data_IF_744957312995
#
_entry.id   IF_744957312995
#
_cell.length_a   1.000
_cell.length_b   1.000
_cell.length_c   1.000
_cell.angle_alpha   90.00
_cell.angle_beta   90.00
_cell.angle_gamma   90.00
#
_symmetry.space_group_name_H-M   'P 1'
#
loop_
_entity.id
_entity.type
_entity.pdbx_description
1 polymer ?
#
# COMPACT_ATOMS: atom_id res chain seq x y z
N UNK A 1 -7.75 27.57 -0.34
CA UNK A 1 -8.65 26.22 -0.66
C UNK A 1 -7.60 25.27 -0.26
N UNK A 2 -7.48 23.99 0.83
CA UNK A 2 -6.70 22.93 0.95
C UNK A 2 -6.73 21.76 0.31
N UNK A 3 -5.64 21.34 -0.55
CA UNK A 3 -5.97 20.45 -1.68
C UNK A 3 -6.65 19.25 -1.52
N UNK A 4 -7.37 18.74 -0.58
CA UNK A 4 -8.48 18.01 -0.27
C UNK A 4 -9.48 18.55 0.03
N UNK A 5 -9.97 19.89 -0.16
CA UNK A 5 -11.37 20.56 -0.54
C UNK A 5 -11.15 20.34 -1.97
N UNK A 6 -10.27 20.79 -2.97
CA UNK A 6 -10.71 20.60 -4.67
C UNK A 6 -10.95 19.48 -5.20
N UNK A 7 -10.15 18.58 -3.98
CA UNK A 7 -10.63 16.84 -4.99
C UNK A 7 -11.77 16.45 -4.29
N UNK A 8 -12.44 16.79 -3.32
CA UNK A 8 -13.83 16.87 -2.75
C UNK A 8 -14.87 17.73 -3.88
N UNK A 9 -14.55 18.64 -4.26
CA UNK A 9 -15.45 19.47 -5.11
C UNK A 9 -15.20 19.00 -6.10
N UNK A 10 -14.10 19.07 -6.74
CA UNK A 10 -14.27 17.97 -8.32
C UNK A 10 -14.56 16.84 -8.24
N UNK A 11 -15.30 15.72 -7.24
CA UNK A 11 -15.61 14.36 -7.37
C UNK A 11 -16.99 14.82 -7.10
N UNK A 12 -17.72 15.72 -6.29
CA UNK A 12 -18.91 15.94 -6.03
C UNK A 12 -19.47 16.60 -7.75
N UNK A 13 -18.71 17.65 -8.18
CA UNK A 13 -19.42 18.57 -9.34
C UNK A 13 -19.20 17.68 -10.79
N UNK A 14 -18.21 16.81 -11.05
CA UNK A 14 -18.00 15.97 -12.28
C UNK A 14 -17.67 14.36 -12.40
N UNK A 15 -17.93 14.00 -10.83
CA UNK A 15 -18.21 12.20 -11.14
C UNK A 15 -19.08 12.00 -10.41
N UNK A 16 -20.12 12.89 -9.36
CA UNK A 16 -21.01 12.16 -8.27
C UNK A 16 -22.68 12.53 -8.89
N UNK A 17 -23.05 11.78 -9.43
CA UNK A 17 -24.73 11.59 -9.84
C UNK A 17 -25.57 11.59 -8.65
N UNK A 18 -26.35 11.76 -9.10
CA UNK A 18 -27.99 11.62 -7.71
C UNK A 18 -27.88 9.95 -7.16
N UNK A 19 -27.54 9.68 -5.99
CA UNK A 19 -27.73 8.24 -5.21
C UNK A 19 -26.04 7.46 -5.15
N UNK A 20 -25.38 8.32 -6.14
CA UNK A 20 -23.63 7.74 -5.92
C UNK A 20 -22.73 8.11 -5.05
N UNK A 21 -21.79 7.25 -4.56
CA UNK A 21 -21.09 7.57 -3.53
C UNK A 21 -19.53 7.45 -4.63
N UNK A 22 -18.63 7.70 -3.19
CA UNK A 22 -17.30 7.94 -3.63
C UNK A 22 -16.31 6.57 -3.04
N UNK A 23 -15.57 5.85 -3.48
CA UNK A 23 -14.54 5.15 -3.30
C UNK A 23 -12.87 6.12 -3.49
N UNK A 24 -12.02 6.11 -2.95
CA UNK A 24 -10.78 7.20 -2.76
C UNK A 24 -9.83 6.57 -2.92
N UNK A 25 -8.77 6.62 -3.42
CA UNK A 25 -7.26 6.13 -3.19
C UNK A 25 -6.71 6.81 -3.66
N UNK A 26 -5.20 6.30 -2.92
CA UNK A 26 -4.05 7.20 -2.87
C UNK A 26 -3.67 7.73 -4.41
N UNK A 27 -3.68 7.37 -5.12
CA UNK A 27 -2.80 7.06 -6.11
C UNK A 27 -3.35 6.64 -7.41
N UNK A 28 -3.02 7.09 -8.58
CA UNK A 28 -3.62 6.67 -10.07
C UNK A 28 -3.26 4.91 -10.61
N UNK A 29 -1.81 4.52 -9.69
CA UNK A 29 -1.82 3.12 -10.03
C UNK A 29 -3.13 2.24 -9.03
N UNK A 30 -3.46 2.90 -8.03
CA UNK A 30 -4.39 2.72 -6.99
C UNK A 30 -6.07 2.19 -7.90
N UNK A 31 -6.33 3.93 -8.42
CA UNK A 31 -7.23 3.57 -9.26
C UNK A 31 -7.29 2.96 -10.49
N UNK A 32 -6.43 2.75 -11.42
CA UNK A 32 -6.39 1.89 -12.50
C UNK A 32 -6.51 0.15 -11.91
N UNK A 33 -5.78 -0.11 -10.96
CA UNK A 33 -6.13 -1.81 -10.04
C UNK A 33 -7.23 -1.88 -9.98
N UNK A 34 -7.76 -1.15 -8.83
CA UNK A 34 -9.31 -0.77 -8.49
C UNK A 34 -10.50 -1.01 -9.14
N UNK A 35 -10.46 -0.33 -10.61
CA UNK A 35 -11.23 -0.28 -11.93
C UNK A 35 -11.20 -1.69 -12.58
N UNK A 36 -9.77 -2.61 -12.63
CA UNK A 36 -9.70 -3.95 -13.30
C UNK A 36 -10.47 -5.01 -12.75
N UNK A 37 -10.54 -4.43 -10.98
CA UNK A 37 -10.87 -5.49 -10.20
C UNK A 37 -12.43 -5.33 -9.91
N UNK A 38 -12.83 -4.05 -9.88
CA UNK A 38 -14.43 -4.07 -9.12
C UNK A 38 -15.42 -4.04 -11.10
N UNK A 39 -14.85 -4.25 -12.42
CA UNK A 39 -15.66 -4.85 -12.88
C UNK A 39 -15.02 -6.35 -13.39
N UNK A 40 -14.59 -7.05 -12.14
CA UNK A 40 -14.65 -8.76 -11.82
C UNK A 40 -15.89 -8.54 -10.95
N UNK A 41 -15.79 -8.21 -10.04
CA UNK A 41 -16.65 -8.12 -8.91
C UNK A 41 -17.84 -8.02 -8.93
N UNK A 42 -18.33 -6.91 -9.64
CA UNK A 42 -19.64 -6.45 -10.40
C UNK A 42 -19.41 -5.56 -11.28
N UNK A 43 -19.73 -5.99 -12.48
CA UNK A 43 -19.57 -5.00 -14.23
C UNK A 43 -20.56 -3.64 -13.62
N UNK A 44 -21.07 -4.05 -13.18
CA UNK A 44 -22.46 -2.53 -13.06
C UNK A 44 -21.91 -1.85 -11.69
N UNK A 45 -20.87 -2.00 -11.14
CA UNK A 45 -20.32 -1.06 -9.93
C UNK A 45 -20.55 0.27 -10.03
N UNK A 46 -20.20 0.95 -11.18
CA UNK A 46 -20.00 2.52 -11.78
C UNK A 46 -21.27 3.28 -11.50
N UNK A 47 -22.78 2.34 -11.21
CA UNK A 47 -24.00 2.80 -10.99
C UNK A 47 -24.10 3.08 -9.45
N UNK A 48 -23.57 2.78 -9.04
CA UNK A 48 -23.72 3.06 -7.48
C UNK A 48 -22.40 3.91 -6.71
N UNK A 49 -21.01 3.63 -7.56
CA UNK A 49 -19.66 4.50 -6.98
C UNK A 49 -19.61 5.12 -8.03
N UNK A 50 -18.59 6.05 -7.97
CA UNK A 50 -17.08 6.51 -8.21
C UNK A 50 -16.04 6.36 -7.57
N UNK A 51 -15.09 6.12 -8.86
CA UNK A 51 -13.15 5.83 -8.09
C UNK A 51 -12.80 6.75 -8.22
N UNK A 52 -11.86 7.66 -7.79
CA UNK A 52 -10.94 8.54 -8.00
C UNK A 52 -9.64 8.41 -7.23
N UNK A 53 -8.78 9.03 -7.55
CA UNK A 53 -7.30 9.09 -6.82
C UNK A 53 -7.53 10.37 -6.41
N UNK A 54 -6.38 10.78 -4.98
CA UNK A 54 -6.57 12.31 -3.77
C UNK A 54 -5.12 12.36 -4.40
N UNK A 55 -4.27 11.83 -4.90
CA UNK A 55 -2.94 12.60 -4.60
C UNK A 55 -2.53 12.09 -3.45
N UNK A 56 -2.33 11.16 -3.00
CA UNK A 56 -2.03 10.36 -1.36
C UNK A 56 -3.04 10.12 -0.11
N UNK A 57 -2.22 9.48 0.73
CA UNK A 57 -2.62 8.85 1.98
C UNK A 57 -3.37 9.73 3.10
N UNK A 58 -2.84 11.21 2.88
CA UNK A 58 -2.97 12.47 3.62
C UNK A 58 -4.27 13.06 3.22
N UNK A 59 -4.64 12.85 2.02
CA UNK A 59 -5.85 13.64 1.52
C UNK A 59 -6.62 12.55 1.39
N UNK A 60 -6.92 11.49 1.63
CA UNK A 60 -7.32 10.05 1.63
C UNK A 60 -8.06 10.49 2.74
N UNK A 61 -7.38 10.80 4.28
CA UNK A 61 -7.73 10.64 5.62
C UNK A 61 -9.02 11.88 5.60
N UNK A 62 -7.78 13.25 5.18
CA UNK A 62 -8.69 14.71 5.76
C UNK A 62 -10.06 14.34 4.11
N UNK A 63 -10.09 13.92 3.50
CA UNK A 63 -11.74 13.87 2.87
C UNK A 63 -12.26 12.97 3.70
N UNK A 64 -11.91 11.87 3.82
CA UNK A 64 -12.85 10.54 4.71
C UNK A 64 -13.48 11.32 6.10
N UNK A 65 -12.84 12.43 7.01
CA UNK A 65 -13.21 13.27 8.05
C UNK A 65 -14.25 14.13 7.49
N UNK A 66 -14.14 14.75 6.23
CA UNK A 66 -15.16 15.52 5.49
C UNK A 66 -16.60 15.18 4.89
N UNK A 67 -16.18 13.97 4.41
CA UNK A 67 -17.04 13.01 3.56
C UNK A 67 -17.49 11.27 4.22
N UNK A 68 -18.06 11.65 5.29
CA UNK A 68 -18.49 10.07 5.81
C UNK A 68 -19.39 8.92 5.39
N UNK A 69 -19.79 9.55 4.78
CA UNK A 69 -20.25 8.14 3.51
C UNK A 69 -19.34 8.16 2.27
N UNK A 70 -18.46 8.54 2.34
CA UNK A 70 -17.30 8.01 1.17
C UNK A 70 -16.68 6.91 1.84
N UNK A 71 -16.50 6.23 1.38
CA UNK A 71 -15.09 4.97 1.21
C UNK A 71 -13.62 5.47 0.75
N UNK A 72 -12.53 4.96 1.78
CA UNK A 72 -11.46 5.28 1.02
C UNK A 72 -10.13 4.42 1.66
N UNK A 73 -9.37 4.05 0.43
CA UNK A 73 -8.50 2.66 0.78
C UNK A 73 -6.91 3.57 0.66
N UNK A 74 -6.58 3.22 1.76
CA UNK A 74 -4.95 3.34 1.55
C UNK A 74 -3.95 2.24 2.25
N UNK A 75 -2.83 2.31 1.55
CA UNK A 75 -1.76 1.42 1.84
C UNK A 75 -1.45 1.39 2.87
N UNK A 76 -1.01 0.18 3.52
CA UNK A 76 -0.35 0.09 5.04
C UNK A 76 1.10 0.34 5.01
N UNK A 77 1.98 0.70 4.42
CA UNK A 77 3.05 0.92 4.27
C UNK A 77 3.99 1.87 5.21
N UNK A 78 3.21 3.03 5.53
CA UNK A 78 3.63 3.69 6.65
C UNK A 78 2.62 3.80 8.17
N UNK A 79 1.89 2.50 8.39
CA UNK A 79 1.54 2.96 9.75
C UNK A 79 1.44 1.37 10.16
N UNK A 80 2.31 1.29 11.94
CA UNK A 80 1.99 -0.20 12.04
C UNK A 80 0.20 -0.24 12.49
N UNK A 81 0.69 -1.13 13.72
CA UNK A 81 -1.27 -1.88 13.71
C UNK A 81 -1.53 -0.92 14.57
N UNK A 82 -1.01 -0.28 15.73
CA UNK A 82 -1.88 0.21 17.00
C UNK A 82 -2.33 1.62 16.09
N UNK A 83 -1.68 2.31 14.95
CA UNK A 83 -1.84 3.68 13.97
C UNK A 83 -3.28 3.07 13.51
N UNK A 84 -3.17 2.16 12.54
CA UNK A 84 -4.22 1.79 11.73
C UNK A 84 -5.41 1.32 12.60
N UNK A 85 -5.41 0.72 13.78
CA UNK A 85 -6.26 0.29 14.78
C UNK A 85 -7.01 2.05 15.28
N UNK A 86 -6.56 2.56 15.69
CA UNK A 86 -6.91 4.30 16.28
C UNK A 86 -7.15 4.96 15.04
N UNK A 87 -6.95 4.64 14.11
CA UNK A 87 -7.48 5.79 12.56
C UNK A 87 -9.05 5.10 12.22
N UNK A 88 -8.90 3.96 12.21
CA UNK A 88 -10.31 2.93 11.81
C UNK A 88 -11.39 3.35 12.99
N UNK A 89 -10.90 3.56 14.25
CA UNK A 89 -11.88 3.63 15.07
C UNK A 89 -12.48 5.00 14.81
N UNK A 90 -11.42 6.14 14.38
CA UNK A 90 -11.89 7.32 14.06
C UNK A 90 -12.26 7.70 12.89
N UNK A 91 -12.36 7.19 11.95
CA UNK A 91 -12.33 6.84 10.63
C UNK A 91 -13.24 5.74 10.04
N UNK A 92 -14.24 5.06 10.64
CA UNK A 92 -14.81 4.11 10.04
C UNK A 92 -14.63 3.72 8.95
N UNK A 93 -15.05 4.59 7.96
CA UNK A 93 -15.10 4.42 6.07
C UNK A 93 -13.35 4.34 5.49
N UNK A 94 -12.86 4.46 6.44
CA UNK A 94 -11.03 4.10 6.55
C UNK A 94 -10.45 2.59 6.25
N UNK A 95 -10.37 2.18 4.76
CA UNK A 95 -9.90 0.76 4.86
C UNK A 95 -8.55 0.60 4.12
N UNK A 96 -7.61 0.02 5.32
CA UNK A 96 -6.36 -0.59 4.91
C UNK A 96 -6.07 -1.66 4.43
N UNK A 97 -5.64 -1.31 3.61
CA UNK A 97 -4.58 -2.75 2.50
C UNK A 97 -4.24 -4.10 3.81
N UNK A 98 -4.54 -5.14 3.29
CA UNK A 98 -3.99 -6.07 4.48
C UNK A 98 -2.02 -5.94 3.64
N UNK A 99 -2.45 -6.07 2.80
CA UNK A 99 -0.70 -6.35 2.22
C UNK A 99 -0.06 -4.63 1.95
N UNK A 100 1.32 -4.99 1.89
CA UNK A 100 2.06 -3.54 2.25
C UNK A 100 1.96 -2.58 1.25
N UNK A 101 1.55 -2.67 0.17
CA UNK A 101 0.97 -1.52 -0.79
C UNK A 101 0.30 -2.54 -1.56
N UNK A 102 -0.82 -1.57 -2.68
CA UNK A 102 -1.33 -2.56 -3.89
C UNK A 102 -0.49 -3.29 -4.59
N UNK A 103 0.54 -2.90 -5.00
CA UNK A 103 2.01 -3.58 -5.75
C UNK A 103 2.31 -5.16 -5.29
N UNK A 104 1.78 -5.27 -3.89
CA UNK A 104 2.46 -6.52 -3.39
C UNK A 104 1.26 -8.01 -3.84
N UNK A 105 0.41 -7.38 -4.43
CA UNK A 105 -0.77 -8.38 -5.28
C UNK A 105 0.26 -8.91 -6.15
N UNK A 106 1.38 -8.05 -6.83
CA UNK A 106 2.00 -8.75 -7.77
C UNK A 106 3.62 -9.25 -7.51
N UNK A 107 4.01 -9.95 -6.35
CA UNK A 107 5.01 -10.28 -6.00
C UNK A 107 5.16 -11.57 -5.52
N UNK A 108 4.09 -12.35 -4.80
CA UNK A 108 3.78 -13.77 -4.55
C UNK A 108 3.77 -14.67 -5.98
N UNK A 109 5.05 -15.68 -5.83
CA UNK A 109 5.28 -16.43 -7.21
C UNK A 109 3.72 -16.93 -7.59
N UNK A 110 2.96 -17.41 -6.69
CA UNK A 110 1.46 -18.67 -6.79
C UNK A 110 0.31 -17.43 -7.66
N UNK A 111 0.68 -16.75 -7.07
CA UNK A 111 -0.47 -15.72 -7.71
C UNK A 111 0.22 -15.13 -9.29
N UNK A 112 0.98 -14.76 -9.40
CA UNK A 112 1.67 -14.41 -9.95
C UNK A 112 2.25 -15.03 -11.62
N UNK A 113 1.76 -16.66 -11.09
CA UNK A 113 1.47 -17.26 -11.93
C UNK A 113 -0.29 -17.51 -12.82
N UNK A 114 -0.95 -17.24 -11.59
CA UNK A 114 -2.29 -17.24 -12.09
C UNK A 114 -2.84 -16.30 -12.95
N UNK A 115 -2.04 -15.05 -12.64
CA UNK A 115 -2.41 -13.80 -13.14
C UNK A 115 -1.90 -13.42 -14.76
N UNK A 116 -0.85 -14.34 -14.76
CA UNK A 116 0.29 -14.35 -16.82
C UNK A 116 -1.02 -14.57 -17.21
N UNK A 117 -1.03 -13.93 -18.88
CA UNK A 117 -1.58 -14.02 -19.68
C UNK A 117 -1.62 -15.62 -20.52
N UNK A 118 -2.72 -16.13 -20.72
CA UNK A 118 -2.73 -17.30 -21.18
C UNK A 118 -1.46 -17.67 -22.38
N UNK A 119 -1.19 -17.08 -23.32
CA UNK A 119 -0.05 -16.99 -24.04
C UNK A 119 1.37 -16.94 -23.86
N UNK A 120 1.78 -16.17 -22.40
CA UNK A 120 2.93 -15.90 -21.65
C UNK A 120 3.15 -17.50 -20.73
N UNK A 121 2.03 -17.40 -20.11
CA UNK A 121 2.01 -19.00 -19.27
C UNK A 121 2.32 -19.78 -20.54
N UNK A 122 2.38 -20.28 -21.35
CA UNK A 122 2.65 -21.54 -22.29
C UNK A 122 4.16 -21.42 -22.24
N UNK A 123 4.61 -20.52 -22.25
CA UNK A 123 6.42 -20.92 -22.13
C UNK A 123 6.96 -21.19 -20.83
N UNK A 124 6.07 -21.21 -20.15
CA UNK A 124 6.46 -21.73 -18.77
C UNK A 124 5.94 -23.33 -18.44
N UNK A 125 6.87 -24.26 -17.56
CA UNK A 125 6.62 -25.91 -17.42
C UNK A 125 5.55 -26.13 -17.20
N UNK A 126 4.60 -27.07 -17.81
CA UNK A 126 3.06 -27.37 -18.08
C UNK A 126 2.31 -27.58 -16.41
N UNK A 127 3.65 -28.01 -15.64
CA UNK A 127 3.57 -29.22 -13.82
C UNK A 127 3.53 -27.49 -13.36
N UNK A 128 2.63 -26.99 -12.80
CA UNK A 128 2.01 -25.60 -11.93
C UNK A 128 3.40 -25.52 -10.56
N UNK A 129 3.57 -26.81 -10.20
CA UNK A 129 4.84 -26.60 -9.06
C UNK A 129 5.81 -26.27 -9.43
N UNK A 130 6.14 -26.73 -10.91
CA UNK A 130 7.31 -26.71 -11.57
C UNK A 130 7.68 -25.26 -12.26
N UNK A 131 6.53 -24.21 -12.21
CA UNK A 131 6.13 -23.19 -12.86
C UNK A 131 6.73 -22.10 -11.91
N UNK A 132 5.74 -22.63 -11.00
CA UNK A 132 5.97 -21.62 -9.39
C UNK A 132 7.24 -21.81 -8.87
N UNK A 133 8.23 -22.97 -8.77
CA UNK A 133 9.51 -22.98 -8.66
C UNK A 133 9.99 -22.07 -9.48
N UNK A 134 10.31 -22.22 -10.46
CA UNK A 134 11.38 -21.37 -11.89
C UNK A 134 10.86 -19.86 -11.65
N UNK A 135 9.21 -19.85 -10.89
CA UNK A 135 9.55 -18.26 -10.87
C UNK A 135 9.70 -17.68 -9.48
N UNK A 136 9.83 -18.27 -8.21
CA UNK A 136 10.14 -18.55 -6.57
C UNK A 136 12.08 -18.23 -6.75
N UNK A 137 12.27 -19.14 -7.61
CA UNK A 137 13.72 -19.30 -7.68
C UNK A 137 14.78 -17.61 -7.80
N UNK A 138 13.64 -17.26 -9.25
CA UNK A 138 14.36 -15.50 -9.34
C UNK A 138 13.69 -14.50 -8.55
N UNK A 139 12.75 -14.91 -8.05
CA UNK A 139 11.95 -13.79 -7.14
C UNK A 139 12.88 -13.46 -5.67
N UNK A 140 13.34 -14.85 -5.16
CA UNK A 140 13.63 -15.06 -4.10
C UNK A 140 14.87 -14.85 -3.85
N UNK A 141 15.96 -14.63 -5.23
CA UNK A 141 17.45 -14.83 -4.97
C UNK A 141 18.02 -13.86 -3.76
N UNK A 142 17.89 -12.65 -4.01
CA UNK A 142 18.43 -11.91 -3.01
C UNK A 142 17.01 -11.09 -2.19
N UNK A 143 16.20 -12.31 -1.18
CA UNK A 143 15.17 -11.92 -0.67
C UNK A 143 15.64 -11.25 0.84
N UNK A 144 16.52 -11.70 1.51
CA UNK A 144 16.58 -11.39 2.56
C UNK A 144 17.08 -9.82 2.41
N UNK A 145 18.00 -9.05 1.41
CA UNK A 145 18.25 -7.86 1.29
C UNK A 145 16.87 -6.80 1.46
N UNK A 146 15.82 -7.57 0.51
CA UNK A 146 14.58 -6.64 0.76
C UNK A 146 13.96 -6.99 1.89
N UNK A 147 13.55 -7.98 2.77
CA UNK A 147 13.49 -7.98 4.32
C UNK A 147 13.95 -7.06 4.87
N UNK A 148 15.62 -6.79 5.03
CA UNK A 148 16.31 -5.75 5.70
C UNK A 148 16.08 -4.36 5.27
N UNK A 149 15.58 -4.16 4.29
CA UNK A 149 15.12 -3.14 3.53
C UNK A 149 13.78 -2.75 4.22
N UNK A 150 12.60 -3.56 4.06
CA UNK A 150 11.56 -3.47 4.51
C UNK A 150 11.32 -3.39 5.96
N UNK A 151 11.94 -4.13 6.84
CA UNK A 151 12.19 -3.65 7.82
C UNK A 151 12.69 -2.69 8.48
N UNK A 152 13.68 -2.04 8.14
CA UNK A 152 14.17 -0.87 7.90
C UNK A 152 13.03 0.77 7.64
N UNK A 153 12.48 0.56 6.80
CA UNK A 153 11.09 1.28 6.24
C UNK A 153 10.10 1.52 7.73
N UNK A 154 9.50 0.14 8.30
CA UNK A 154 8.79 -0.10 9.18
C UNK A 154 9.93 0.46 10.03
N UNK A 155 10.42 0.82 10.38
CA UNK A 155 11.32 1.34 12.09
C UNK A 155 11.09 2.62 11.65
N UNK A 156 11.42 3.41 10.42
CA UNK A 156 12.09 4.74 10.37
C UNK A 156 10.94 5.28 10.02
N UNK A 157 9.64 5.18 9.03
CA UNK A 157 8.61 6.05 9.00
C UNK A 157 7.53 6.34 10.25
N UNK A 158 7.52 5.29 10.97
CA UNK A 158 6.76 5.45 12.29
C UNK A 158 7.93 6.96 13.24
N UNK A 159 8.98 6.38 13.24
CA UNK A 159 9.86 7.27 13.81
C UNK A 159 9.66 8.65 13.08
N UNK A 160 9.78 8.94 12.25
CA UNK A 160 9.59 10.37 11.18
C UNK A 160 8.30 10.85 11.65
N UNK A 161 7.15 10.18 12.03
CA UNK A 161 5.78 10.89 12.10
C UNK A 161 5.66 11.11 13.66
N UNK A 162 6.01 10.46 14.86
CA UNK A 162 6.89 10.31 16.31
C UNK A 162 7.35 11.50 16.40
N UNK A 163 8.60 11.96 15.59
CA UNK A 163 9.59 13.45 16.00
C UNK A 163 8.84 14.01 15.02
N UNK A 164 8.13 14.34 13.92
CA UNK A 164 6.93 15.54 14.10
C UNK A 164 5.62 15.52 15.07
N UNK A 165 5.43 14.56 15.31
CA UNK A 165 4.34 14.62 16.47
C UNK A 165 5.07 15.74 18.30
N UNK A 166 6.37 15.63 18.16
CA UNK A 166 7.14 16.21 18.88
C UNK A 166 8.11 17.28 18.66
N UNK A 167 7.29 17.81 17.39
CA UNK A 167 7.42 19.24 16.91
C UNK A 167 8.59 19.05 16.52
N UNK A 168 8.96 18.59 15.89
CA UNK A 168 10.54 18.05 15.09
C UNK A 168 10.31 19.47 13.63
N UNK A 169 11.06 20.29 13.52
CA UNK A 169 11.45 21.30 12.68
C UNK A 169 9.99 22.68 13.03
N UNK A 170 8.90 21.75 13.09
CA UNK A 170 7.71 23.24 13.36
C UNK A 170 7.68 23.97 14.48
N UNK A 171 8.14 23.29 15.75
CA UNK A 171 7.77 24.03 16.81
C UNK A 171 9.20 24.99 16.84
N UNK A 172 10.43 24.73 16.42
CA UNK A 172 11.90 25.92 16.20
C UNK A 172 11.16 27.03 15.43
N UNK A 173 10.71 26.58 14.12
CA UNK A 173 10.69 27.48 13.19
C UNK A 173 9.25 28.45 13.30
N UNK A 174 8.34 28.50 14.33
CA UNK A 174 7.32 29.19 14.59
C UNK A 174 7.76 30.83 14.86
N UNK A 175 7.63 31.73 14.00
CA UNK A 175 8.16 33.06 14.15
C UNK A 175 7.68 33.51 15.47
N UNK A 176 6.44 33.18 16.10
CA UNK A 176 5.82 33.68 17.17
C UNK A 176 6.19 33.22 18.49
N UNK A 177 7.08 32.11 18.56
CA UNK A 177 8.31 31.61 19.60
C UNK A 177 9.27 31.92 19.54
N UNK A 178 9.62 32.79 21.02
CA UNK A 178 10.71 33.12 21.03
C UNK A 178 11.38 31.94 21.93
N UNK A 179 12.61 31.14 21.02
CA UNK A 179 13.48 30.29 22.06
C UNK A 179 14.42 30.44 22.28
N UNK A 180 14.69 30.41 23.59
CA UNK A 180 15.84 30.79 24.62
C UNK A 180 16.98 29.42 24.29
N UNK A 181 18.13 29.35 24.32
CA UNK A 181 19.18 28.71 24.62
C UNK A 181 18.88 27.38 25.08
N UNK A 182 18.27 27.21 26.36
CA UNK A 182 17.63 26.40 26.78
C UNK A 182 16.66 25.65 26.62
N UNK A 183 15.44 26.44 26.04
CA UNK A 183 14.53 25.67 25.46
C UNK A 183 14.78 24.73 23.65
N UNK A 184 15.66 25.69 23.03
CA UNK A 184 16.59 24.82 22.31
C UNK A 184 16.92 23.40 22.53
N UNK A 185 17.89 23.63 23.41
CA UNK A 185 18.59 22.40 24.08
C UNK A 185 17.44 21.32 24.32
N UNK A 186 16.13 21.90 24.85
CA UNK A 186 15.21 20.76 25.69
C UNK A 186 14.82 20.09 24.45
N UNK A 187 14.52 20.69 23.53
CA UNK A 187 13.31 20.29 21.79
C UNK A 187 14.79 19.07 21.26
N UNK A 188 15.74 19.63 21.43
CA UNK A 188 17.15 18.68 20.82
C UNK A 188 17.14 17.16 21.55
N UNK A 189 17.24 17.54 23.17
CA UNK A 189 17.20 16.38 23.82
C UNK A 189 16.06 15.50 23.66
N UNK A 190 14.39 16.10 23.42
CA UNK A 190 13.48 15.48 23.53
C UNK A 190 13.64 14.56 21.89
N UNK A 191 14.10 14.89 20.73
CA UNK A 191 14.25 14.40 19.96
C UNK A 191 15.12 13.47 19.76
N UNK A 192 16.31 13.66 20.44
CA UNK A 192 17.47 12.97 20.47
C UNK A 192 17.10 11.45 21.50
N UNK A 193 16.32 11.49 22.18
CA UNK A 193 15.51 9.81 23.06
C UNK A 193 15.20 9.68 22.37
N UNK A 194 14.52 10.33 21.21
CA UNK A 194 13.57 8.97 19.83
C UNK A 194 14.84 8.44 19.52
N UNK A 195 15.82 8.97 18.67
CA UNK A 195 16.71 8.51 17.62
C UNK A 195 18.28 8.15 18.60
N UNK A 196 18.12 7.38 19.91
CA UNK A 196 19.03 6.91 20.61
C UNK A 196 19.70 5.43 19.64
N UNK A 197 20.68 5.42 19.19
CA UNK A 197 21.16 4.15 18.60
C UNK A 197 20.61 2.59 18.60
N UNK A 198 21.19 2.81 20.26
CA UNK A 198 20.30 1.39 20.73
C UNK A 198 19.48 1.24 20.49
N UNK A 199 18.45 1.41 20.96
CA UNK A 199 17.10 1.35 20.91
C UNK A 199 16.67 0.96 19.33
N UNK A 200 16.61 1.94 18.22
CA UNK A 200 16.77 1.80 17.47
C UNK A 200 16.86 0.14 16.48
N UNK A 201 18.26 -0.02 16.40
CA UNK A 201 18.77 -1.31 16.44
C UNK A 201 17.88 -2.11 17.03
N UNK A 202 17.44 -2.37 18.50
CA UNK A 202 16.96 -3.04 18.97
C UNK A 202 15.97 -3.67 18.08
N UNK A 203 14.55 -2.71 18.11
CA UNK A 203 13.64 -2.28 17.37
C UNK A 203 13.80 -3.11 15.79
N UNK A 204 14.69 -2.55 15.24
CA UNK A 204 15.12 -3.38 13.61
C UNK A 204 15.39 -5.21 14.01
N UNK A 205 16.48 -5.54 14.61
CA UNK A 205 16.81 -6.71 15.10
C UNK A 205 15.47 -7.42 15.32
N UNK A 206 14.52 -7.04 16.33
CA UNK A 206 13.78 -7.39 16.68
C UNK A 206 12.46 -7.42 15.73
N UNK A 207 12.00 -6.82 15.01
CA UNK A 207 11.53 -6.69 13.36
C UNK A 207 12.14 -7.59 12.73
N UNK A 208 13.44 -7.69 12.61
CA UNK A 208 14.02 -8.92 11.31
C UNK A 208 13.46 -10.27 12.26
N UNK A 209 14.06 -10.72 13.30
CA UNK A 209 13.88 -11.58 13.37
C UNK A 209 12.02 -12.03 13.48
N UNK A 210 10.96 -11.07 13.64
CA UNK A 210 9.62 -11.45 13.65
C UNK A 210 9.21 -11.90 12.31
N UNK A 211 9.74 -11.28 10.79
CA UNK A 211 9.58 -11.08 9.65
C UNK A 211 10.34 -12.78 9.47
N UNK A 212 11.52 -12.67 9.42
CA UNK A 212 12.36 -14.05 8.93
C UNK A 212 11.34 -15.25 9.56
N UNK A 213 10.55 -15.47 10.89
CA UNK A 213 9.61 -16.36 11.04
C UNK A 213 8.44 -16.26 10.22
N UNK A 214 8.10 -15.47 9.18
CA UNK A 214 7.41 -15.48 8.63
C UNK A 214 7.45 -16.63 7.57
N UNK A 215 6.13 -17.34 6.72
CA UNK A 215 6.88 -17.65 5.58
C UNK A 215 7.05 -16.88 4.21
N UNK A 216 7.34 -17.40 3.46
CA UNK A 216 8.08 -16.60 2.60
C UNK A 216 7.44 -15.70 1.24
N UNK A 217 6.14 -16.03 1.44
CA UNK A 217 5.12 -15.56 0.73
C UNK A 217 3.59 -14.30 1.59
N UNK A 218 4.22 -14.67 3.01
CA UNK A 218 4.14 -13.31 3.48
C UNK A 218 4.52 -12.68 4.20
N UNK A 219 6.15 -12.86 3.84
CA UNK A 219 7.24 -11.91 3.84
C UNK A 219 6.69 -11.06 2.59
N UNK A 220 7.12 -11.55 1.61
CA UNK A 220 6.67 -11.22 0.26
C UNK A 220 5.14 -9.97 0.13
N UNK A 221 4.25 -10.34 0.54
CA UNK A 221 2.49 -9.35 1.34
C UNK A 221 2.82 -8.50 1.44
N UNK A 222 3.85 -8.07 3.25
CA UNK A 222 3.26 -7.60 3.96
C UNK A 222 4.58 -6.55 4.35
N UNK A 223 5.84 -7.10 3.97
CA UNK A 223 7.11 -6.57 4.37
C UNK A 223 7.76 -5.67 3.10
N UNK A 224 7.84 -6.71 2.20
CA UNK A 224 8.54 -6.04 0.96
C UNK A 224 8.14 -5.27 0.83
N UNK A 225 9.07 -3.63 -0.04
CA UNK A 225 8.34 -2.54 -0.12
C UNK A 225 8.04 -2.82 -2.00
N UNK A 226 6.50 -3.52 -1.91
CA UNK A 226 5.94 -3.44 -3.28
C UNK A 226 6.40 -2.92 -4.73
N UNK A 227 6.28 -1.81 -4.47
CA UNK A 227 6.71 -0.86 -5.51
C UNK A 227 7.62 -1.26 -6.12
N UNK A 228 9.17 -1.05 -5.21
CA UNK A 228 10.38 -1.01 -5.63
C UNK A 228 10.93 -2.75 -5.71
N UNK A 229 9.88 -3.22 -5.30
CA UNK A 229 10.15 -5.15 -5.62
C UNK A 229 9.70 -5.62 -6.84
N UNK A 230 8.46 -4.70 -7.22
CA UNK A 230 8.10 -5.06 -8.50
C UNK A 230 8.88 -4.98 -9.63
N UNK A 231 9.55 -3.44 -9.20
CA UNK A 231 10.25 -2.77 -10.68
C UNK A 231 11.61 -3.59 -10.56
N UNK A 232 12.43 -3.64 -9.16
CA UNK A 232 13.94 -4.27 -9.12
C UNK A 232 13.28 -5.87 -9.48
N UNK A 233 12.70 -6.19 -8.69
CA UNK A 233 12.74 -7.70 -9.10
C UNK A 233 11.95 -8.55 -10.16
N UNK A 234 10.91 -8.24 -10.08
CA UNK A 234 9.85 -8.83 -10.61
C UNK A 234 9.41 -8.62 -12.07
N UNK A 235 9.91 -7.61 -12.25
CA UNK A 235 9.40 -7.08 -13.70
C UNK A 235 10.98 -7.43 -14.38
N UNK A 236 12.10 -7.50 -14.07
CA UNK A 236 13.27 -8.09 -14.47
C UNK A 236 12.88 -9.85 -14.71
N UNK A 237 12.20 -10.35 -13.68
CA UNK A 237 12.69 -11.78 -13.60
C UNK A 237 11.82 -12.46 -14.56
N UNK A 238 10.60 -11.74 -14.88
CA UNK A 238 9.14 -12.04 -15.94
C UNK A 238 9.96 -11.69 -17.44
N UNK A 239 10.33 -10.61 -17.53
CA UNK A 239 11.10 -10.23 -18.77
C UNK A 239 11.96 -10.64 -19.00
N UNK A 240 13.22 -11.99 -18.08
CA UNK A 240 14.33 -13.06 -18.49
C UNK A 240 13.70 -14.15 -18.75
N UNK A 241 12.72 -14.68 -17.74
CA UNK A 241 12.15 -15.56 -17.95
C UNK A 241 10.85 -16.01 -18.95
N UNK A 242 10.60 -14.93 -19.80
CA UNK A 242 9.88 -15.00 -20.74
C UNK A 242 10.32 -14.45 -22.18
N UNK A 243 11.52 -14.03 -21.92
CA UNK A 243 11.95 -13.61 -22.92
C UNK A 243 11.27 -12.53 -23.83
N UNK A 244 10.47 -11.79 -22.81
CA UNK A 244 10.11 -10.57 -23.28
C UNK A 244 10.79 -9.25 -23.54
N UNK A 245 10.53 -8.53 -24.42
CA UNK A 245 10.92 -7.05 -24.80
C UNK A 245 11.04 -6.30 -24.14
N UNK A 246 9.29 -6.66 -23.76
CA UNK A 246 8.88 -5.20 -22.80
C UNK A 246 8.18 -5.76 -21.43
N UNK A 247 8.46 -5.29 -20.25
CA UNK A 247 7.15 -5.32 -19.12
C UNK A 247 5.76 -5.66 -19.53
N UNK A 248 4.97 -6.65 -18.83
CA UNK A 248 3.22 -6.99 -18.90
C UNK A 248 3.37 -5.36 -17.80
N UNK A 249 2.08 -4.17 -18.34
CA UNK A 249 1.80 -3.44 -17.64
C UNK A 249 0.96 -3.95 -16.46
N UNK A 250 0.87 -2.72 -15.06
CA UNK A 250 -0.07 -3.23 -14.29
C UNK A 250 -1.67 -3.38 -14.68
N UNK A 251 -2.12 -2.73 -15.07
CA UNK A 251 -3.31 -3.02 -15.82
C UNK A 251 -3.95 -4.26 -16.53
N UNK A 252 -2.56 -4.88 -17.45
CA UNK A 252 -2.91 -5.97 -17.59
C UNK A 252 -2.78 -7.06 -16.39
N UNK A 253 -1.81 -6.79 -15.91
CA UNK A 253 -1.68 -8.27 -14.74
C UNK A 253 -2.77 -8.01 -14.01
N UNK A 254 -3.48 -6.84 -12.98
CA UNK A 254 -5.13 -7.37 -12.23
C UNK A 254 -6.22 -7.66 -13.55
N UNK A 255 -6.07 -7.16 -14.71
CA UNK A 255 -7.00 -7.57 -15.71
C UNK A 255 -7.36 -9.28 -15.82
N UNK A 256 -6.20 -9.79 -15.63
CA UNK A 256 -6.16 -11.33 -15.93
C UNK A 256 -6.19 -12.15 -14.81
N UNK A 257 -5.35 -11.68 -13.42
CA UNK A 257 -5.42 -11.88 -12.25
C UNK A 257 -6.98 -12.63 -11.39
N UNK A 258 -7.29 -13.72 -10.77
CA UNK A 258 -8.31 -13.61 -9.81
C UNK A 258 -8.42 -12.51 -8.79
N UNK A 259 -9.80 -11.96 -8.54
CA UNK A 259 -10.03 -11.07 -7.24
C UNK A 259 -9.48 -11.79 -6.00
N UNK A 260 -8.62 -10.50 -5.59
CA UNK A 260 -7.41 -11.04 -4.38
C UNK A 260 -9.02 -11.37 -3.34
N UNK A 261 -8.98 -12.67 -2.65
CA UNK A 261 -9.62 -12.84 -1.33
C UNK A 261 -9.45 -11.65 -0.28
N UNK A 262 -8.55 -11.45 -0.09
CA UNK A 262 -8.05 -10.90 1.19
C UNK A 262 -8.47 -9.20 0.52
N UNK A 263 -8.99 -9.14 -0.51
CA UNK A 263 -9.83 -7.67 -0.56
C UNK A 263 -11.13 -7.40 -0.14
N UNK A 264 -11.73 -8.53 0.13
CA UNK A 264 -13.26 -8.80 -0.50
C UNK A 264 -13.80 -7.91 0.94
N UNK A 265 -13.68 -7.85 2.07
CA UNK A 265 -13.63 -6.59 2.84
C UNK A 265 -14.14 -5.58 2.08
N UNK A 266 -13.57 -4.99 1.39
CA UNK A 266 -13.35 -3.56 0.62
C UNK A 266 -15.02 -3.61 -0.28
N UNK A 267 -15.31 -4.96 -0.89
CA UNK A 267 -16.58 -5.00 -1.25
C UNK A 267 -17.48 -5.18 -1.06
N UNK A 268 -17.47 -5.54 0.32
CA UNK A 268 -18.41 -5.74 1.19
C UNK A 268 -19.07 -4.73 1.81
N UNK A 269 -18.04 -3.42 2.19
CA UNK A 269 -18.71 -2.14 2.68
C UNK A 269 -18.89 -1.38 1.45
N UNK A 270 -18.48 -1.73 0.19
CA UNK A 270 -19.17 -1.46 -1.54
C UNK A 270 -20.57 -1.72 -1.38
N UNK A 271 -20.97 -2.40 -0.42
CA UNK A 271 -22.38 -3.50 -0.76
C UNK A 271 -22.48 -3.91 -1.88
N UNK A 272 -21.37 -4.55 -2.67
CA UNK A 272 -21.33 -5.75 -4.00
C UNK A 272 -21.16 -6.80 -3.41
N UNK A 273 -21.63 -7.30 -4.77
CA UNK A 273 -21.61 -8.86 -4.48
C UNK A 273 -19.97 -9.51 -4.87
N UNK A 274 -20.21 -10.49 -3.62
CA UNK A 274 -18.72 -11.37 -3.73
C UNK A 274 -19.54 -12.64 -4.19
N UNK A 275 -19.37 -12.65 -5.71
CA UNK A 275 -19.46 -13.77 -6.33
C UNK A 275 -18.04 -15.12 -5.87
N UNK A 276 -18.15 -16.18 -5.29
CA UNK A 276 -17.35 -16.89 -4.97
C UNK A 276 -16.66 -17.64 -6.12
N UNK A 277 -15.30 -17.16 -6.83
CA UNK A 277 -14.61 -17.36 -7.53
C UNK A 277 -14.03 -18.64 -7.53
#
# INVERSE_FOLDING_TARGET
MKEFEWHIKTILETKITEGKRALVVEGKTDELVFTQLLKKVDPQWETRWVLAEVGGKRNVVEILAAQPTWLGVVDRDEWDNAQISQRQQQLRNLLVLPRFCIENYLVVPSELLSGLPAMRRANLPPEREVAVQSITALITENLDSWIQFGAAWSIINPLWDELRSLGFNRDLLDPQQVITEQGFLTHCQRWYEHLEPGLLLQRYQNKLSEIRQLPVDEQLRTIVHGKKFYKAVVTPAFMRLLTMPKAISVDVWFREMPVPADLDFIWHEMNLPVEEN
#
